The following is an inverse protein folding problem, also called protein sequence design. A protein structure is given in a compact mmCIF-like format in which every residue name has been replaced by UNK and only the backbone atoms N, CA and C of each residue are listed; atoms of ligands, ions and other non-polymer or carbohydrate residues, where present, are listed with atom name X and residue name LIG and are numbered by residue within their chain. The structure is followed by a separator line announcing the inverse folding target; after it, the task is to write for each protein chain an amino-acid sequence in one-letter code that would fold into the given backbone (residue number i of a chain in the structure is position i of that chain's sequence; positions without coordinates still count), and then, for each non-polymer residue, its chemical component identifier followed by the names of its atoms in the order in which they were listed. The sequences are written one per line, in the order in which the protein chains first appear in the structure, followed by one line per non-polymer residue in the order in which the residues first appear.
data_IF_145211072239
#
_entry.id   IF_145211072239
#
_cell.length_a   1.000
_cell.length_b   1.000
_cell.length_c   1.000
_cell.angle_alpha   90.00
_cell.angle_beta   90.00
_cell.angle_gamma   90.00
#
_symmetry.space_group_name_H-M   'P 1'
#
loop_
_entity.id
_entity.type
_entity.pdbx_description
1 polymer ?
#
# COMPACT_ATOMS: atom_id res chain seq x y z
N UNK A 1 29.67 -9.03 4.10
CA UNK A 1 29.35 -7.90 4.70
C UNK A 1 27.99 -8.43 5.15
N UNK A 2 27.49 -8.43 5.98
CA UNK A 2 25.74 -9.40 6.75
C UNK A 2 25.05 -7.53 7.11
N UNK A 3 24.96 -6.94 6.47
CA UNK A 3 23.69 -5.68 6.75
C UNK A 3 22.75 -6.23 7.69
N UNK A 4 22.84 -6.65 8.68
CA UNK A 4 22.30 -7.10 9.49
C UNK A 4 21.01 -5.45 9.52
N UNK A 5 19.54 -5.54 9.17
CA UNK A 5 18.80 -4.63 9.76
C UNK A 5 18.43 -5.17 10.97
N UNK A 6 19.17 -5.15 11.64
CA UNK A 6 18.16 -5.07 13.39
C UNK A 6 17.52 -4.17 14.08
N UNK A 7 16.23 -4.35 13.68
CA UNK A 7 15.58 -3.57 14.49
C UNK A 7 14.75 -4.30 15.44
N UNK A 8 15.54 -5.38 15.85
CA UNK A 8 14.73 -5.48 17.37
C UNK A 8 14.49 -4.69 18.20
N UNK A 9 13.79 -4.03 19.07
CA UNK A 9 14.02 -3.43 20.30
C UNK A 9 12.62 -4.19 20.83
N UNK A 10 12.69 -5.37 21.49
CA UNK A 10 11.96 -5.76 22.02
C UNK A 10 12.36 -5.09 23.99
N UNK A 11 11.00 -4.74 24.35
CA UNK A 11 10.95 -4.38 25.79
C UNK A 11 10.97 -2.83 26.11
N UNK A 12 11.54 -2.18 25.89
CA UNK A 12 11.80 -0.70 26.68
C UNK A 12 11.10 0.72 25.63
N UNK A 13 10.41 1.20 26.64
CA UNK A 13 9.21 2.66 26.36
C UNK A 13 10.34 3.47 26.44
N UNK A 14 11.10 3.62 25.37
CA UNK A 14 12.43 4.81 25.35
C UNK A 14 12.70 4.77 23.70
N UNK A 15 12.12 6.33 23.25
CA UNK A 15 12.44 6.79 22.06
C UNK A 15 12.22 6.37 20.35
N UNK A 16 11.08 6.41 20.73
CA UNK A 16 10.75 6.30 19.27
C UNK A 16 9.90 7.75 18.89
N UNK A 17 10.10 8.99 20.10
CA UNK A 17 9.70 10.26 19.57
C UNK A 17 10.96 11.41 19.11
N UNK A 18 11.64 10.80 18.20
CA UNK A 18 12.93 11.62 17.61
C UNK A 18 12.83 11.58 16.17
N UNK A 19 12.12 10.93 15.50
CA UNK A 19 11.87 10.44 13.71
C UNK A 19 10.71 10.93 13.52
N UNK A 20 10.44 11.65 12.94
CA UNK A 20 9.47 11.96 12.26
C UNK A 20 8.93 11.36 11.28
N UNK A 21 9.61 10.62 10.48
CA UNK A 21 9.42 9.64 9.49
C UNK A 21 10.05 8.22 10.08
N UNK A 22 9.01 6.99 9.94
CA UNK A 22 9.77 5.68 10.28
C UNK A 22 9.47 4.84 9.48
N UNK A 23 9.98 3.36 9.26
CA UNK A 23 9.44 2.81 9.05
C UNK A 23 9.44 1.14 9.52
N UNK A 24 8.92 0.19 8.98
CA UNK A 24 8.47 -1.16 9.86
C UNK A 24 7.85 -2.26 9.27
N UNK A 25 8.23 -3.44 9.87
CA UNK A 25 7.27 -4.33 9.64
C UNK A 25 6.31 -4.62 10.17
N UNK A 26 4.61 -4.70 9.89
CA UNK A 26 3.67 -4.77 10.50
C UNK A 26 3.86 -6.47 11.20
N UNK A 27 3.45 -6.92 12.29
CA UNK A 27 3.36 -8.03 12.99
C UNK A 27 2.07 -8.90 12.68
N UNK A 28 0.68 -8.11 12.36
CA UNK A 28 -0.11 -8.42 12.70
C UNK A 28 -1.14 -8.94 10.60
N UNK A 29 0.07 -8.40 9.97
CA UNK A 29 -0.25 -8.48 8.63
C UNK A 29 1.38 -7.94 7.76
N UNK A 30 1.92 -9.30 7.60
CA UNK A 30 3.39 -8.96 7.13
C UNK A 30 3.34 -8.05 5.61
N UNK A 31 3.59 -6.82 6.04
CA UNK A 31 3.61 -5.26 4.98
C UNK A 31 4.58 -4.51 5.64
N UNK A 32 5.53 -3.70 4.80
CA UNK A 32 6.26 -2.73 5.52
C UNK A 32 5.39 -1.43 5.44
N UNK A 33 4.79 -1.01 6.41
CA UNK A 33 4.67 0.76 6.63
C UNK A 33 5.49 1.58 6.87
N UNK A 34 5.07 3.07 6.19
CA UNK A 34 5.99 4.19 7.06
C UNK A 34 5.27 4.71 7.58
N UNK A 35 5.41 5.47 8.57
CA UNK A 35 4.71 6.59 9.36
C UNK A 35 5.57 7.94 9.18
N UNK A 36 4.40 9.12 9.05
CA UNK A 36 4.89 10.20 9.71
C UNK A 36 4.18 11.08 10.76
N UNK A 37 5.43 10.99 11.93
CA UNK A 37 4.68 10.85 13.55
C UNK A 37 3.74 9.73 13.78
N UNK A 38 2.81 9.78 13.89
CA UNK A 38 1.56 8.72 14.40
C UNK A 38 0.62 8.47 13.55
N UNK A 39 1.01 8.93 11.97
CA UNK A 39 -0.19 8.57 10.95
C UNK A 39 0.18 7.44 9.97
N UNK A 40 0.39 6.75 9.85
CA UNK A 40 0.66 5.93 8.47
C UNK A 40 0.73 6.94 7.04
N UNK A 41 1.63 6.64 6.63
CA UNK A 41 1.81 7.45 5.26
C UNK A 41 1.98 6.47 4.18
N UNK A 42 3.11 5.44 4.08
CA UNK A 42 3.13 4.38 2.85
C UNK A 42 2.68 2.83 3.68
N UNK A 43 1.92 2.06 2.55
CA UNK A 43 1.86 0.83 2.78
C UNK A 43 2.50 -0.14 2.04
N UNK A 44 3.19 -1.11 2.07
CA UNK A 44 3.74 -2.05 1.11
C UNK A 44 2.69 -2.98 0.80
N UNK A 45 1.52 -3.07 1.10
CA UNK A 45 0.56 -3.94 1.11
C UNK A 45 1.34 -5.58 1.69
N UNK A 46 1.02 -6.75 1.16
CA UNK A 46 1.10 -8.09 2.36
C UNK A 46 2.22 -8.57 0.67
N UNK A 47 3.52 -9.14 1.26
CA UNK A 47 4.12 -9.70 1.11
C UNK A 47 3.58 -11.36 -0.39
N UNK A 48 3.46 -11.47 -1.34
CA UNK A 48 2.79 -12.06 -2.43
C UNK A 48 3.95 -13.53 -2.88
N UNK A 49 4.80 -13.67 -2.55
CA UNK A 49 5.60 -15.12 -2.46
C UNK A 49 7.17 -14.14 -3.62
N UNK A 50 6.81 -13.46 -3.49
CA UNK A 50 7.88 -12.39 -5.02
C UNK A 50 8.33 -11.06 -4.67
N UNK A 51 7.22 -10.19 -4.08
CA UNK A 51 7.83 -8.96 -3.55
C UNK A 51 6.53 -8.40 -2.85
N UNK A 52 6.49 -7.17 -2.58
CA UNK A 52 5.89 -6.77 -1.78
C UNK A 52 4.30 -5.16 -3.06
N UNK A 53 3.16 -5.66 -2.96
CA UNK A 53 1.98 -5.63 -3.86
C UNK A 53 2.12 -4.15 -4.23
N UNK A 54 2.45 -3.45 -3.24
CA UNK A 54 2.54 -1.93 -3.32
C UNK A 54 4.27 -1.72 -3.28
N UNK A 55 4.89 -2.13 -3.86
CA UNK A 55 6.29 -1.90 -3.72
C UNK A 55 6.80 -2.74 -5.75
N UNK A 56 6.27 -2.48 -6.49
CA UNK A 56 6.39 -3.73 -7.74
C UNK A 56 7.86 -3.71 -8.34
N UNK A 57 8.59 -2.63 -8.47
CA UNK A 57 10.05 -2.46 -8.58
C UNK A 57 10.30 -3.37 -7.50
N UNK A 58 10.34 -3.51 -6.42
CA UNK A 58 11.01 -4.31 -5.36
C UNK A 58 10.91 -5.85 -5.44
N UNK A 59 11.62 -6.28 -6.94
CA UNK A 59 11.55 -7.66 -7.34
C UNK A 59 12.81 -8.80 -7.56
N UNK A 60 12.86 -9.76 -7.59
CA UNK A 60 14.37 -10.88 -8.46
C UNK A 60 14.77 -10.19 -9.24
N UNK A 61 15.81 -10.07 -9.30
CA UNK A 61 16.24 -9.30 -11.00
C UNK A 61 17.78 -9.95 -10.92
N UNK A 62 18.65 -9.73 -11.74
CA UNK A 62 19.66 -10.47 -12.31
C UNK A 62 20.82 -9.83 -11.39
N UNK A 63 20.54 -8.41 -10.59
CA UNK A 63 21.47 -8.35 -9.11
C UNK A 63 21.21 -8.64 -8.10
N UNK A 64 19.59 -8.63 -7.97
CA UNK A 64 19.05 -8.75 -6.26
C UNK A 64 17.99 -9.65 -6.43
N UNK A 65 17.96 -10.81 -4.95
CA UNK A 65 17.14 -11.50 -4.72
C UNK A 65 16.67 -11.43 -3.43
N UNK A 66 15.17 -11.29 -2.64
CA UNK A 66 14.68 -11.31 -1.91
C UNK A 66 14.06 -12.39 -1.18
N UNK A 67 14.67 -12.36 0.43
CA UNK A 67 14.04 -13.20 1.09
C UNK A 67 12.85 -12.84 2.33
N UNK A 68 11.76 -13.13 2.60
CA UNK A 68 10.77 -13.38 3.12
C UNK A 68 10.40 -14.12 4.34
N UNK A 69 10.73 -14.30 5.51
CA UNK A 69 10.92 -14.93 6.66
C UNK A 69 10.12 -14.51 7.64
N UNK A 70 8.44 -15.11 7.64
CA UNK A 70 8.00 -15.37 8.63
C UNK A 70 7.22 -16.65 9.24
N UNK A 71 7.46 -16.70 10.58
CA UNK A 71 7.59 -17.42 11.67
C UNK A 71 7.52 -17.22 13.06
N UNK A 72 6.68 -18.56 13.84
CA UNK A 72 6.61 -18.02 15.00
C UNK A 72 7.87 -17.47 15.91
N UNK A 73 9.13 -17.25 15.29
CA UNK A 73 10.03 -16.94 16.32
C UNK A 73 10.81 -15.13 15.56
N UNK A 74 10.24 -15.60 13.96
CA UNK A 74 10.88 -14.10 13.15
C UNK A 74 10.11 -13.67 11.68
N UNK A 75 10.21 -12.58 11.95
CA UNK A 75 9.48 -11.82 10.85
C UNK A 75 10.34 -10.83 10.02
N UNK A 76 11.04 -11.18 9.19
CA UNK A 76 12.08 -9.95 8.27
C UNK A 76 11.79 -10.50 7.15
N UNK A 77 12.38 -9.16 6.35
CA UNK A 77 12.50 -9.66 4.68
C UNK A 77 14.07 -9.10 4.79
N UNK A 78 14.88 -9.76 3.72
CA UNK A 78 16.03 -9.31 3.09
C UNK A 78 16.73 -9.54 1.84
N UNK A 79 17.50 -9.14 1.58
CA UNK A 79 18.09 -8.95 0.11
C UNK A 79 19.30 -9.66 -0.08
N UNK A 80 19.46 -10.32 -0.97
CA UNK A 80 21.09 -10.65 -1.27
C UNK A 80 21.50 -10.59 -2.98
N UNK A 81 22.76 -9.83 -2.80
CA UNK A 81 23.40 -9.52 -4.13
C UNK A 81 23.89 -10.59 -5.03
N UNK A 82 23.18 -11.07 -5.63
CA UNK A 82 23.58 -11.61 -6.78
C UNK A 82 24.33 -11.37 -7.37
N UNK A 83 24.94 -9.73 -7.82
CA UNK A 83 26.04 -9.13 -8.20
C UNK A 83 26.58 -8.76 -7.24
N UNK A 84 28.20 -9.22 -6.67
CA UNK A 84 28.51 -8.57 -5.46
C UNK A 84 29.16 -7.42 -5.89
N UNK A 85 29.50 -7.07 -6.70
CA UNK A 85 30.15 -5.67 -7.31
C UNK A 85 29.22 -4.74 -7.15
N UNK A 86 28.11 -4.83 -7.07
CA UNK A 86 27.14 -3.59 -6.65
C UNK A 86 26.62 -3.30 -5.03
N UNK A 87 26.85 -1.81 -4.60
CA UNK A 87 26.71 -1.51 -3.74
C UNK A 87 25.09 -0.90 -3.87
N UNK A 88 24.67 -1.67 -2.80
CA UNK A 88 22.85 -0.82 -2.57
C UNK A 88 22.76 -0.34 -1.18
N UNK A 89 21.76 0.30 -0.37
CA UNK A 89 21.57 0.81 0.45
C UNK A 89 19.90 1.65 0.81
N UNK A 90 19.46 1.20 1.91
CA UNK A 90 18.03 1.32 2.05
C UNK A 90 18.69 2.66 3.12
N UNK A 91 17.86 3.41 2.70
CA UNK A 91 17.72 5.17 3.67
C UNK A 91 16.24 5.67 3.87
N UNK A 92 16.30 6.53 4.54
CA UNK A 92 14.59 6.77 5.37
C UNK A 92 15.33 8.56 5.53
N UNK A 93 14.64 8.96 4.14
CA UNK A 93 14.47 10.31 4.27
C UNK A 93 13.58 11.27 5.18
N UNK A 94 14.14 12.14 6.21
CA UNK A 94 13.00 12.48 6.94
C UNK A 94 12.73 14.04 6.40
N UNK A 95 13.31 14.56 5.50
CA UNK A 95 13.02 15.76 4.63
C UNK A 95 11.98 15.59 3.19
N UNK A 96 12.30 14.15 2.90
CA UNK A 96 11.26 14.18 2.03
C UNK A 96 9.92 13.39 2.01
N UNK A 97 10.02 12.69 3.86
CA UNK A 97 9.31 11.21 3.81
C UNK A 97 9.51 10.76 3.34
N UNK A 98 10.50 10.32 2.34
CA UNK A 98 10.77 9.04 1.38
C UNK A 98 11.67 7.66 1.91
N UNK A 99 11.12 6.45 1.81
CA UNK A 99 12.12 5.40 1.97
C UNK A 99 13.07 4.99 0.57
N UNK A 100 14.21 5.57 0.38
CA UNK A 100 14.79 5.02 -1.03
C UNK A 100 15.71 3.57 -0.94
N UNK A 101 15.86 2.89 -1.84
CA UNK A 101 16.94 1.70 -2.01
C UNK A 101 17.78 3.01 -2.90
N UNK A 102 19.08 3.14 -2.91
CA UNK A 102 19.99 3.55 -4.19
C UNK A 102 21.11 2.70 -3.77
N UNK A 103 21.06 2.68 -5.15
CA UNK A 103 22.68 1.90 -5.54
C UNK A 103 23.79 3.16 -5.56
N UNK A 104 24.93 2.50 -5.86
CA UNK A 104 26.33 3.65 -5.81
C UNK A 104 26.53 3.60 -7.18
N UNK A 105 26.78 4.59 -7.76
CA UNK A 105 27.35 4.93 -9.36
C UNK A 105 29.23 5.26 -9.01
N UNK A 106 29.73 4.65 -9.43
CA UNK A 106 30.95 4.25 -9.46
C UNK A 106 32.11 5.35 -10.70
N UNK A 107 31.31 6.07 -11.49
CA UNK A 107 31.45 6.89 -12.48
C UNK A 107 31.21 8.18 -11.95
N UNK A 108 30.06 8.67 -11.26
CA UNK A 108 29.79 9.98 -11.10
C UNK A 108 29.94 9.95 -9.69
N UNK A 109 30.55 8.73 -8.80
CA UNK A 109 30.92 8.57 -7.39
C UNK A 109 29.66 9.53 -6.22
N UNK A 110 28.23 8.77 -7.08
CA UNK A 110 27.51 9.35 -6.07
C UNK A 110 26.13 8.24 -5.94
N UNK A 111 25.27 8.04 -4.92
CA UNK A 111 24.06 7.54 -4.68
C UNK A 111 22.55 7.46 -5.78
N UNK A 112 22.46 6.81 -6.59
CA UNK A 112 21.41 6.95 -7.58
C UNK A 112 20.13 6.12 -6.83
N UNK A 113 19.21 6.97 -7.06
CA UNK A 113 17.98 6.23 -6.23
C UNK A 113 17.28 4.92 -7.19
N UNK A 114 17.08 3.81 -6.66
CA UNK A 114 17.00 2.63 -7.92
C UNK A 114 15.19 2.48 -7.08
N UNK A 115 14.96 2.65 -6.14
CA UNK A 115 13.40 2.70 -5.65
C UNK A 115 13.10 3.72 -4.77
N UNK A 116 11.95 4.47 -4.97
CA UNK A 116 11.27 5.71 -3.46
C UNK A 116 9.66 5.25 -3.73
N UNK A 117 10.21 5.31 -2.18
CA UNK A 117 8.43 4.85 -1.79
C UNK A 117 8.33 6.36 -0.93
N UNK A 118 7.26 6.84 -0.71
CA UNK A 118 5.67 6.59 -2.40
C UNK A 118 6.38 6.77 -3.38
N UNK A 119 5.91 6.26 -4.23
CA UNK A 119 6.60 6.91 -5.93
C UNK A 119 5.56 7.78 -6.28
N UNK A 120 4.47 7.47 -6.10
CA UNK A 120 3.17 8.41 -6.97
C UNK A 120 2.23 8.82 -5.75
N UNK A 121 1.52 9.91 -6.37
CA UNK A 121 0.02 10.33 -4.74
C UNK A 121 -1.04 9.20 -4.60
N UNK A 122 -0.76 7.86 -5.35
CA UNK A 122 -2.01 7.42 -5.63
C UNK A 122 -1.05 6.03 -4.15
N UNK A 123 -0.07 6.29 -3.96
CA UNK A 123 0.87 5.36 -2.92
C UNK A 123 1.06 6.08 -1.40
N UNK A 124 0.24 6.84 -1.41
CA UNK A 124 -0.03 8.04 0.02
C UNK A 124 -1.18 6.97 0.62
N UNK A 125 -0.94 6.34 1.87
CA UNK A 125 -1.97 6.01 2.25
C UNK A 125 -3.33 6.36 2.65
N UNK A 126 -4.41 6.17 2.24
CA UNK A 126 -5.89 6.01 2.09
C UNK A 126 -5.96 7.91 1.49
N UNK A 127 -5.85 7.39 0.21
CA UNK A 127 -5.17 8.32 -0.88
C UNK A 127 -6.69 8.65 -1.25
N UNK A 128 -7.59 7.78 -1.61
CA UNK A 128 -9.24 7.48 -2.06
C UNK A 128 -9.68 6.51 -0.43
N UNK A 129 -10.80 7.32 -0.19
CA UNK A 129 -11.21 6.49 1.16
C UNK A 129 -11.92 4.99 0.71
N UNK A 130 -12.46 4.22 1.80
CA UNK A 130 -12.97 2.83 1.70
C UNK A 130 -13.55 2.49 0.65
N UNK A 131 -13.20 1.86 -0.12
CA UNK A 131 -14.11 1.08 -1.34
C UNK A 131 -13.71 2.05 -2.77
N UNK A 132 -12.93 2.83 -2.55
CA UNK A 132 -12.20 3.29 -3.67
C UNK A 132 -11.17 2.79 -4.28
N UNK A 133 -10.43 3.37 -5.40
CA UNK A 133 -9.17 2.90 -6.08
C UNK A 133 -8.57 4.18 -6.80
N UNK A 134 -7.58 4.34 -6.41
CA UNK A 134 -6.76 5.62 -7.13
C UNK A 134 -6.04 5.04 -8.36
N UNK A 135 -6.17 5.92 -9.31
CA UNK A 135 -5.54 5.74 -10.94
C UNK A 135 -5.05 7.06 -11.13
N UNK A 136 -3.47 6.99 -11.15
CA UNK A 136 -2.48 8.27 -10.95
C UNK A 136 -2.82 8.86 -12.34
N UNK A 137 -3.37 8.16 -13.57
CA UNK A 137 -3.89 8.41 -14.80
C UNK A 137 -5.08 9.39 -15.62
N UNK A 138 -5.83 8.85 -14.14
CA UNK A 138 -7.16 9.36 -14.53
C UNK A 138 -7.68 10.87 -13.40
N UNK A 139 -8.59 11.41 -14.06
CA UNK A 139 -8.79 12.62 -13.89
C UNK A 139 -10.69 12.95 -13.67
N UNK A 140 -11.34 12.60 -12.14
CA UNK A 140 -9.95 12.64 -11.32
C UNK A 140 -9.09 11.30 -10.69
N UNK A 141 -8.37 11.11 -9.66
CA UNK A 141 -7.75 10.08 -9.40
C UNK A 141 -8.25 8.92 -8.82
N UNK A 142 -9.31 9.18 -8.27
CA UNK A 142 -10.02 8.73 -7.49
C UNK A 142 -11.01 7.81 -8.28
N UNK A 143 -11.49 6.90 -8.19
CA UNK A 143 -12.86 6.32 -8.62
C UNK A 143 -13.24 5.17 -7.39
N UNK A 144 -14.60 5.04 -7.83
CA UNK A 144 -14.96 4.13 -7.07
C UNK A 144 -15.30 2.54 -7.69
N UNK A 145 -15.21 1.50 -6.71
CA UNK A 145 -14.78 0.04 -7.04
C UNK A 145 -15.71 -0.43 -7.93
N UNK A 146 -16.08 -1.49 -8.58
CA UNK A 146 -17.55 -1.28 -9.10
C UNK A 146 -18.50 -1.92 -8.15
N UNK A 147 -19.77 -1.29 -9.10
CA UNK A 147 -20.69 -1.47 -8.06
C UNK A 147 -20.59 -0.60 -6.74
N UNK A 148 -20.05 0.37 -6.32
CA UNK A 148 -20.07 1.24 -5.49
C UNK A 148 -20.30 2.71 -5.85
N UNK A 149 -20.92 3.72 -5.29
CA UNK A 149 -20.94 4.83 -5.21
C UNK A 149 -20.61 5.76 -3.71
N UNK A 150 -20.14 6.97 -4.25
CA UNK A 150 -19.79 7.88 -3.23
C UNK A 150 -21.12 7.81 -2.17
N UNK A 151 -20.47 8.05 -0.66
CA UNK A 151 -21.30 8.46 0.03
C UNK A 151 -22.04 9.66 0.10
N UNK A 152 -21.13 10.55 -0.39
CA UNK A 152 -21.88 11.74 -0.17
C UNK A 152 -20.63 12.30 -2.17
N UNK A 153 -21.97 13.14 -3.50
CA UNK A 153 -21.95 12.96 -3.89
C UNK A 153 -21.29 14.90 -4.07
N UNK A 154 -21.67 15.72 -3.46
CA UNK A 154 -21.50 16.78 -3.02
C UNK A 154 -19.98 17.11 -2.32
N UNK A 155 -19.44 15.99 -1.51
CA UNK A 155 -17.94 15.49 -1.20
C UNK A 155 -17.12 15.22 -2.58
N UNK A 156 -17.92 14.20 -3.26
CA UNK A 156 -17.13 13.69 -4.17
C UNK A 156 -16.65 14.55 -4.92
N UNK A 157 -17.71 15.34 -6.29
CA UNK A 157 -17.75 16.39 -6.34
C UNK A 157 -16.22 17.51 -6.36
N UNK A 158 -16.68 17.79 -4.72
CA UNK A 158 -15.50 18.84 -4.27
C UNK A 158 -14.33 18.24 -4.19
N UNK A 159 -13.74 17.00 -5.21
CA UNK A 159 -12.65 16.03 -4.56
C UNK A 159 -12.03 15.65 -3.19
N UNK A 160 -13.49 15.59 -2.10
CA UNK A 160 -13.47 14.95 -1.14
C UNK A 160 -13.87 13.53 -0.79
N UNK A 161 -12.86 12.65 -0.92
CA UNK A 161 -12.58 11.12 -1.16
C UNK A 161 -12.50 10.56 0.11
N UNK A 162 -12.52 11.18 0.87
CA UNK A 162 -12.05 10.31 2.72
C UNK A 162 -12.98 9.66 2.75
N UNK A 163 -14.72 9.80 3.17
CA UNK A 163 -15.95 9.33 3.19
C UNK A 163 -16.16 8.04 2.68
N UNK A 164 -15.24 7.84 1.73
CA UNK A 164 -15.32 6.52 0.78
C UNK A 164 -16.80 6.60 0.09
N UNK A 165 -16.46 5.04 -0.33
CA UNK A 165 -17.86 4.70 -1.33
C UNK A 165 -18.56 3.81 -0.28
N UNK A 166 -20.14 3.51 -0.93
CA UNK A 166 -20.84 2.49 -0.58
C UNK A 166 -21.18 1.82 -2.08
N UNK A 167 -21.88 0.13 -1.31
CA UNK A 167 -22.56 -0.75 -2.39
C UNK A 167 -23.47 0.28 -3.04
N UNK A 168 -23.61 -0.20 -4.07
CA UNK A 168 -25.06 0.62 -4.66
C UNK A 168 -26.42 -0.22 -4.39
N UNK A 169 -26.11 -1.70 -3.75
CA UNK A 169 -27.13 -2.72 -3.21
C UNK A 169 -27.39 -2.41 -2.14
N UNK A 170 -28.49 -2.88 -1.16
CA UNK A 170 -28.45 -3.47 0.22
C UNK A 170 -28.25 -4.90 -0.23
N UNK A 171 -27.40 -5.16 1.21
CA UNK A 171 -26.96 -6.72 1.31
C UNK A 171 -27.82 -6.61 2.27
N UNK A 172 -29.24 -7.14 2.05
CA UNK A 172 -29.80 -8.27 3.05
C UNK A 172 -29.26 -9.56 2.93
N UNK A 173 -28.34 -9.84 4.27
CA UNK A 173 -28.26 -11.20 4.72
C UNK A 173 -29.50 -11.63 5.10
N UNK A 174 -30.13 -12.63 3.68
CA UNK A 174 -31.00 -13.47 4.61
C UNK A 174 -30.47 -14.82 4.88
N UNK A 175 -29.95 -14.81 6.29
CA UNK A 175 -29.59 -15.48 7.49
C UNK A 175 -30.76 -16.63 7.93
N UNK A 176 -30.64 -17.83 7.26
CA UNK A 176 -31.71 -18.79 7.41
C UNK A 176 -31.06 -20.00 7.82
N UNK A 177 -31.48 -20.58 9.30
CA UNK A 177 -30.61 -21.27 10.14
C UNK A 177 -29.89 -22.84 9.17
N UNK A 178 -29.91 -22.81 7.98
CA UNK A 178 -30.08 -24.20 6.95
C UNK A 178 -28.55 -23.62 5.83
N UNK A 179 -28.13 -22.50 5.85
CA UNK A 179 -26.87 -22.01 5.46
C UNK A 179 -26.75 -22.25 3.92
N UNK A 180 -27.55 -22.01 3.02
CA UNK A 180 -27.75 -22.25 1.85
C UNK A 180 -28.17 -20.87 1.01
N UNK A 181 -27.05 -20.59 -0.05
CA UNK A 181 -27.34 -19.49 -0.67
C UNK A 181 -28.29 -19.35 -1.60
N UNK A 182 -29.78 -18.36 -1.28
CA UNK A 182 -30.36 -18.24 -2.29
C UNK A 182 -30.12 -17.04 -3.70
N UNK A 183 -30.16 -17.08 -5.12
CA UNK A 183 -30.55 -16.90 -5.54
C UNK A 183 -30.29 -15.10 -5.54
N UNK A 184 -29.73 -13.81 -6.25
CA UNK A 184 -30.30 -12.94 -5.35
C UNK A 184 -31.20 -12.04 -6.59
N UNK A 185 -32.13 -11.81 -6.29
CA UNK A 185 -33.28 -10.79 -7.05
C UNK A 185 -33.10 -10.09 -7.64
N UNK A 186 -32.49 -9.70 -9.33
CA UNK A 186 -32.16 -8.20 -9.80
C UNK A 186 -33.34 -7.51 -9.44
N UNK A 187 -33.26 -6.32 -8.12
CA UNK A 187 -34.20 -5.19 -8.85
C UNK A 187 -32.93 -4.04 -8.60
N UNK A 188 -32.49 -3.51 -9.17
CA UNK A 188 -31.09 -2.48 -9.69
C UNK A 188 -31.53 -1.37 -10.78
N UNK A 189 -31.38 -0.02 -10.88
CA UNK A 189 -31.23 0.87 -11.48
C UNK A 189 -30.04 1.01 -11.61
N UNK A 190 -28.78 0.70 -13.00
CA UNK A 190 -28.16 0.80 -13.39
C UNK A 190 -27.15 2.58 -14.04
N UNK A 191 -26.45 2.90 -13.41
CA UNK A 191 -25.78 4.28 -13.96
C UNK A 191 -25.18 4.05 -15.61
N UNK A 192 -25.92 5.15 -16.65
CA UNK A 192 -25.31 5.27 -17.78
C UNK A 192 -24.62 5.93 -17.71
N UNK A 193 -23.55 6.12 -18.67
CA UNK A 193 -22.67 7.22 -19.25
C UNK A 193 -23.31 9.05 -19.38
N UNK A 194 -24.45 8.73 -19.64
CA UNK A 194 -24.75 10.18 -19.20
C UNK A 194 -25.65 10.70 -17.73
N UNK A 195 -25.43 10.27 -16.78
CA UNK A 195 -26.22 10.66 -15.86
C UNK A 195 -27.60 10.31 -15.82
N UNK A 196 -28.30 9.86 -16.25
CA UNK A 196 -29.71 9.92 -16.24
C UNK A 196 -29.90 8.44 -15.89
N UNK A 197 -30.68 8.32 -14.88
CA UNK A 197 -31.32 7.29 -14.39
C UNK A 197 -32.35 6.90 -15.50
N UNK A 198 -32.51 5.67 -16.07
CA UNK A 198 -33.32 4.55 -16.50
C UNK A 198 -33.78 3.16 -15.87
N UNK A 199 -35.10 3.09 -15.92
CA UNK A 199 -36.05 1.93 -15.13
C UNK A 199 -35.70 0.61 -15.75
N UNK A 200 -35.83 -0.32 -15.79
CA UNK A 200 -35.92 -1.84 -16.08
C UNK A 200 -36.34 -2.83 -15.25
#
# INVERSE_FOLDING_TARGET
MSMILALTVAGSNVLIFLLKFSAALDMGNPEVVSWKGSKKYFRSAPWNGIGFSGAPEIRPNRYFSFDFISNDKELYYTYNLIDKSIITRVVLNQTTNHRQRCTWNTETQSWIPYVTEPRDDCDNYGRCGPNGKCIISAMPPCQCLEKFKPKSQEAWNTMDWYHGDIYTYHFRGLGDTSGQLLPLEKKGKVCSENGKLQEK
#
